data_IF_831923300426
#
_entry.id   IF_831923300426
#
_cell.length_a   1.000
_cell.length_b   1.000
_cell.length_c   1.000
_cell.angle_alpha   90.00
_cell.angle_beta   90.00
_cell.angle_gamma   90.00
#
_symmetry.space_group_name_H-M   'P 1'
#
loop_
_entity.id
_entity.type
_entity.pdbx_description
1 polymer ?
#
# COMPACT_ATOMS: atom_id res chain seq x y z
N UNK A 1 30.88 -0.96 12.82
CA UNK A 1 29.40 0.36 12.07
C UNK A 1 28.48 0.19 11.53
N UNK A 2 26.89 0.29 12.21
CA UNK A 2 26.30 -0.22 11.47
C UNK A 2 25.37 0.53 10.35
N UNK A 3 25.38 0.93 9.36
CA UNK A 3 24.66 1.92 8.49
C UNK A 3 23.47 1.40 8.01
N UNK A 4 22.46 1.76 8.57
CA UNK A 4 20.88 1.56 7.99
C UNK A 4 20.81 2.13 6.86
N UNK A 5 21.12 1.47 5.61
CA UNK A 5 20.52 2.15 4.52
C UNK A 5 18.52 2.54 4.69
N UNK A 6 18.65 3.59 4.15
CA UNK A 6 17.23 4.35 3.76
C UNK A 6 16.83 3.60 2.57
N UNK A 7 16.30 2.65 1.94
CA UNK A 7 15.91 1.81 0.90
C UNK A 7 14.75 2.90 0.21
N UNK A 8 15.01 3.10 -1.33
CA UNK A 8 13.48 4.17 -1.90
C UNK A 8 12.96 3.02 -2.99
N UNK A 9 12.02 3.00 -3.12
CA UNK A 9 11.69 1.84 -4.30
C UNK A 9 10.02 2.19 -4.78
N UNK A 10 9.98 1.94 -5.75
CA UNK A 10 8.84 2.48 -6.87
C UNK A 10 7.69 1.36 -5.98
N UNK A 11 8.15 0.67 -5.09
CA UNK A 11 6.35 -0.55 -4.90
C UNK A 11 6.84 -0.55 -3.26
N UNK A 12 5.96 -0.66 -2.43
CA UNK A 12 6.01 -0.70 -1.17
C UNK A 12 6.44 -1.88 -0.75
N UNK A 13 7.39 -2.15 0.13
CA UNK A 13 7.94 -3.45 0.76
C UNK A 13 6.38 -4.28 1.48
N UNK A 14 6.50 -5.78 1.51
CA UNK A 14 5.59 -6.52 2.25
C UNK A 14 5.01 -5.81 3.76
N UNK A 15 6.33 -5.58 4.63
CA UNK A 15 6.00 -5.29 6.16
C UNK A 15 5.20 -3.51 5.86
N UNK A 16 5.34 -2.62 4.36
CA UNK A 16 4.41 -1.65 4.58
C UNK A 16 2.96 -2.48 3.98
N UNK A 17 3.61 -2.58 2.85
CA UNK A 17 1.43 -3.01 2.29
C UNK A 17 0.51 -3.98 3.41
N UNK A 18 1.33 -4.75 4.39
CA UNK A 18 0.50 -5.39 5.38
C UNK A 18 -0.20 -4.50 6.04
N UNK A 19 0.44 -3.49 6.59
CA UNK A 19 -0.23 -2.08 7.27
C UNK A 19 -1.11 -1.42 6.47
N UNK A 20 -1.31 -1.96 5.13
CA UNK A 20 -2.35 -0.76 4.57
C UNK A 20 -3.55 -1.66 4.70
N UNK A 21 -4.80 -0.92 4.75
CA UNK A 21 -6.35 -1.60 4.20
C UNK A 21 -6.48 -2.19 3.02
N UNK A 22 -5.54 -2.45 2.19
CA UNK A 22 -5.49 -3.04 1.57
C UNK A 22 -5.05 -4.75 1.43
N UNK A 23 -4.41 -5.01 2.49
CA UNK A 23 -4.22 -6.71 2.74
C UNK A 23 -5.31 -6.89 3.58
N UNK A 24 -5.94 -7.98 2.78
CA UNK A 24 -7.48 -8.14 3.59
C UNK A 24 -7.32 -9.52 3.18
N UNK A 25 -6.17 -10.16 3.05
CA UNK A 25 -5.38 -11.78 2.76
C UNK A 25 -6.07 -12.26 1.29
N UNK A 26 -6.29 -11.32 0.14
CA UNK A 26 -6.81 -11.21 -0.78
C UNK A 26 -6.61 -10.24 -1.89
N UNK A 27 -6.50 -10.87 -3.44
CA UNK A 27 -6.06 -9.10 -4.60
C UNK A 27 -7.71 -9.02 -4.72
N UNK A 28 -8.01 -7.44 -3.95
CA UNK A 28 -9.23 -7.04 -3.85
C UNK A 28 -9.37 -6.11 -4.93
N UNK A 29 -10.39 -6.18 -5.78
CA UNK A 29 -10.68 -5.06 -6.51
C UNK A 29 -9.86 -3.60 -6.45
N UNK A 30 -10.00 -3.04 -4.90
CA UNK A 30 -9.58 -2.39 -4.32
C UNK A 30 -7.93 -2.34 -4.51
N UNK A 31 -6.97 -3.33 -4.47
CA UNK A 31 -5.98 -3.73 -4.69
C UNK A 31 -5.73 -3.44 -5.70
N UNK A 32 -6.24 -3.92 -7.11
CA UNK A 32 -5.97 -3.57 -8.46
C UNK A 32 -6.64 -2.38 -8.73
N UNK A 33 -7.30 -1.44 -8.52
CA UNK A 33 -7.41 0.30 -8.56
C UNK A 33 -5.89 0.55 -8.27
N UNK A 34 -5.95 0.71 -6.97
CA UNK A 34 -4.39 1.12 -6.32
C UNK A 34 -2.87 0.65 -7.00
N UNK A 35 -2.76 -0.67 -7.37
CA UNK A 35 -1.96 -0.74 -8.12
C UNK A 35 -1.88 -0.04 -9.79
N UNK A 36 -2.68 -0.32 -10.70
CA UNK A 36 -2.98 0.31 -11.61
C UNK A 36 -2.94 1.62 -11.45
N UNK A 37 -3.31 2.29 -10.67
CA UNK A 37 -3.20 3.68 -10.50
C UNK A 37 -1.55 4.38 -10.54
N UNK A 38 -1.40 3.45 -9.85
CA UNK A 38 0.55 3.47 -9.62
C UNK A 38 0.94 3.49 -10.53
N UNK A 39 0.92 2.26 -11.00
CA UNK A 39 1.53 2.30 -12.44
C UNK A 39 1.77 2.95 -13.26
N UNK A 40 -0.05 3.81 -13.48
CA UNK A 40 0.14 5.00 -14.42
C UNK A 40 1.22 5.98 -14.24
N UNK A 41 0.92 5.98 -12.97
CA UNK A 41 1.88 7.63 -12.41
C UNK A 41 3.26 7.44 -12.07
N UNK A 42 4.24 5.62 -12.24
CA UNK A 42 4.84 5.32 -12.72
C UNK A 42 5.53 5.30 -14.26
N UNK A 43 4.78 5.34 -15.22
CA UNK A 43 4.54 4.92 -16.46
C UNK A 43 4.68 6.74 -16.89
N UNK A 44 3.66 7.81 -16.22
CA UNK A 44 3.78 9.19 -16.49
C UNK A 44 5.41 10.25 -15.91
N UNK A 45 5.99 9.26 -15.29
CA UNK A 45 7.15 9.61 -14.35
C UNK A 45 6.38 11.15 -13.34
N UNK A 46 5.35 10.66 -12.96
CA UNK A 46 4.95 11.65 -11.95
C UNK A 46 5.10 10.87 -10.77
N UNK A 47 5.38 9.56 -10.31
CA UNK A 47 5.33 8.96 -9.64
C UNK A 47 6.52 9.27 -8.73
N UNK A 48 6.88 9.48 -7.02
CA UNK A 48 7.97 9.66 -6.54
C UNK A 48 8.56 8.35 -5.69
N UNK A 49 9.87 8.42 -5.42
CA UNK A 49 10.26 7.28 -4.96
C UNK A 49 10.07 7.58 -3.44
N UNK A 50 9.48 6.62 -2.56
CA UNK A 50 9.57 6.68 -1.26
C UNK A 50 10.12 5.67 -0.60
N UNK A 51 10.72 6.04 0.85
CA UNK A 51 11.36 5.08 2.07
C UNK A 51 10.02 3.89 2.20
N UNK A 52 10.67 3.21 3.29
CA UNK A 52 9.29 2.63 4.04
C UNK A 52 8.80 2.99 4.98
N UNK A 53 9.55 4.01 5.23
CA UNK A 53 8.06 5.09 6.32
C UNK A 53 7.29 6.03 5.78
N UNK A 54 7.76 6.74 4.48
CA UNK A 54 7.01 7.10 3.68
C UNK A 54 6.02 6.57 2.85
N UNK A 55 6.14 5.02 2.51
CA UNK A 55 5.52 4.18 1.76
C UNK A 55 3.64 3.82 2.86
N UNK A 56 4.68 3.45 4.44
CA UNK A 56 3.48 3.53 5.32
C UNK A 56 2.32 4.20 5.61
N UNK A 57 2.96 5.83 5.51
CA UNK A 57 1.98 6.69 5.62
C UNK A 57 0.74 6.64 4.72
N UNK A 58 1.95 6.79 3.29
CA UNK A 58 1.08 7.35 2.24
C UNK A 58 -0.55 5.82 1.81
N UNK A 59 -0.22 4.89 1.98
CA UNK A 59 -0.54 3.59 1.96
C UNK A 59 -1.80 3.27 3.06
N UNK A 60 -1.38 4.44 4.33
CA UNK A 60 -2.52 4.05 5.53
C UNK A 60 -3.70 4.21 5.37
N UNK A 61 -4.07 5.34 4.43
CA UNK A 61 -5.88 6.00 4.44
C UNK A 61 -6.03 4.93 3.33
N UNK A 62 -5.76 3.90 3.35
CA UNK A 62 -7.04 2.45 2.84
C UNK A 62 -7.41 1.69 3.81
N UNK A 63 -7.46 2.15 5.49
CA UNK A 63 -7.78 1.64 6.33
C UNK A 63 -9.45 1.73 6.59
N UNK A 64 -9.62 2.89 5.92
CA UNK A 64 -11.12 2.78 5.64
C UNK A 64 -11.74 1.54 5.00
N UNK A 65 -11.62 0.98 3.94
CA UNK A 65 -11.80 0.14 3.24
C UNK A 65 -11.73 -1.02 4.38
N UNK A 66 -10.63 -1.05 5.11
CA UNK A 66 -10.26 -2.29 5.75
C UNK A 66 -11.61 -2.53 7.18
N UNK A 67 -11.72 -1.45 7.55
CA UNK A 67 -13.36 -1.33 8.30
C UNK A 67 -14.60 -1.82 7.86
N UNK A 68 -14.45 -1.55 6.68
CA UNK A 68 -16.02 -2.15 5.88
C UNK A 68 -16.07 -3.35 5.70
N UNK A 69 -14.70 -3.78 5.45
CA UNK A 69 -14.11 -5.19 4.87
C UNK A 69 -14.66 -6.43 5.69
N UNK A 70 -13.65 -5.70 7.17
CA UNK A 70 -13.92 -6.49 8.66
C UNK A 70 -15.92 -6.44 9.04
N UNK A 71 -16.34 -5.83 9.14
CA UNK A 71 -17.49 -5.17 8.78
C UNK A 71 -18.68 -6.44 8.01
N UNK A 72 -18.31 -6.38 6.90
CA UNK A 72 -18.91 -7.31 6.25
C UNK A 72 -18.73 -8.83 6.28
N UNK A 73 -17.64 -9.29 6.80
CA UNK A 73 -17.36 -10.41 7.27
C UNK A 73 -17.77 -10.92 8.43
N UNK A 74 -18.35 -10.02 9.53
CA UNK A 74 -18.94 -10.25 10.70
C UNK A 74 -20.56 -10.47 10.19
N UNK A 75 -21.15 -10.27 9.42
CA UNK A 75 -22.46 -10.55 8.99
C UNK A 75 -22.52 -11.88 8.00
N UNK A 76 -21.91 -12.49 7.14
CA UNK A 76 -22.01 -13.56 6.77
C UNK A 76 -21.69 -14.44 7.68
#
# INVERSE_FOLDING_TARGET
>A
DGWQKKEISWWPKPAAFCHSGLNIGWWSPDCERWFQKRLREIKQNRAELWTQVEWKNKIRFIQKSRQVAMANDKLA
#
